data_IF_424330733008
#
_entry.id   IF_424330733008
#
_cell.length_a   1.000
_cell.length_b   1.000
_cell.length_c   1.000
_cell.angle_alpha   90.00
_cell.angle_beta   90.00
_cell.angle_gamma   90.00
#
_symmetry.space_group_name_H-M   'P 1'
#
loop_
_entity.id
_entity.type
_entity.pdbx_description
1 polymer ?
#
# COMPACT_ATOMS: atom_id res chain seq x y z
N UNK A 1 -4.14 -0.14 -19.16
CA UNK A 1 -4.49 1.54 -18.21
C UNK A 1 -3.34 1.27 -16.73
N UNK A 2 -3.54 0.64 -16.02
CA UNK A 2 -3.03 0.40 -14.97
C UNK A 2 -1.72 -0.28 -14.89
N UNK A 3 -0.91 -0.23 -15.92
CA UNK A 3 -0.17 -1.33 -15.38
C UNK A 3 1.96 -0.66 -15.37
N UNK A 4 1.30 0.43 -15.61
CA UNK A 4 2.94 1.75 -15.26
C UNK A 4 2.60 1.43 -13.48
N UNK A 5 1.42 2.24 -12.90
CA UNK A 5 1.15 2.88 -11.54
C UNK A 5 1.58 1.70 -10.85
N UNK A 6 1.06 0.14 -11.47
CA UNK A 6 1.46 -1.23 -10.47
C UNK A 6 3.12 -1.31 -10.28
N UNK A 7 3.61 -1.14 -11.46
CA UNK A 7 4.98 -1.45 -11.26
C UNK A 7 5.46 -0.55 -10.53
N UNK A 8 5.19 1.00 -10.89
CA UNK A 8 6.28 2.25 -10.05
C UNK A 8 5.72 1.95 -8.34
N UNK A 9 5.18 1.09 -7.83
CA UNK A 9 4.35 0.43 -6.63
C UNK A 9 5.46 -0.69 -6.77
N UNK A 10 5.86 -1.49 -7.53
CA UNK A 10 7.08 -3.01 -7.51
C UNK A 10 8.13 -2.03 -7.37
N UNK A 11 8.85 -1.14 -7.73
CA UNK A 11 10.15 -0.42 -7.34
C UNK A 11 9.92 0.25 -6.58
N UNK A 12 8.96 0.61 -5.82
CA UNK A 12 8.77 2.09 -4.63
C UNK A 12 9.94 1.24 -3.38
N UNK A 13 10.81 1.89 -2.32
CA UNK A 13 11.87 1.45 -1.69
C UNK A 13 10.63 1.31 -0.25
N UNK A 14 11.50 0.38 0.03
CA UNK A 14 10.53 -0.30 1.73
C UNK A 14 11.79 -0.37 2.25
N UNK A 15 11.66 -0.49 3.64
CA UNK A 15 12.69 -1.07 4.51
C UNK A 15 13.06 -2.26 4.58
N UNK A 16 13.90 -2.89 4.76
CA UNK A 16 14.70 -4.15 4.68
C UNK A 16 14.02 -4.93 3.34
N UNK A 17 13.37 -3.94 2.16
CA UNK A 17 13.00 -4.60 1.17
C UNK A 17 11.70 -5.52 1.04
N UNK A 18 11.17 -5.58 2.06
CA UNK A 18 10.26 -6.08 2.70
C UNK A 18 8.37 -6.18 1.72
N UNK A 19 8.47 -4.72 1.08
CA UNK A 19 7.46 -4.62 -0.16
C UNK A 19 5.94 -5.01 0.56
N UNK A 20 5.70 -4.46 1.50
CA UNK A 20 4.46 -5.09 2.09
C UNK A 20 3.45 -4.68 1.82
N UNK A 21 3.34 -4.63 0.28
CA UNK A 21 1.86 -3.85 -0.25
C UNK A 21 1.04 -5.34 -0.72
N UNK A 22 -0.27 -5.43 -1.03
CA UNK A 22 -0.91 -6.05 -1.53
C UNK A 22 -1.79 -5.33 -2.26
N UNK A 23 -2.04 -5.07 -3.68
CA UNK A 23 -3.19 -4.84 -4.33
C UNK A 23 -4.21 -5.64 -4.86
N UNK A 24 -5.58 -5.33 -4.63
CA UNK A 24 -6.53 -6.24 -5.60
C UNK A 24 -7.33 -4.97 -6.34
N UNK A 25 -7.62 -5.91 -7.66
CA UNK A 25 -8.56 -4.73 -8.01
C UNK A 25 -9.95 -5.20 -8.16
N UNK A 26 -10.96 -4.64 -7.71
CA UNK A 26 -12.41 -4.82 -8.21
C UNK A 26 -13.19 -4.09 -8.85
N UNK A 27 -13.56 -4.16 -10.21
CA UNK A 27 -13.92 -3.18 -11.39
C UNK A 27 -12.63 -2.32 -11.24
N UNK A 28 -14.06 -1.13 -11.16
CA UNK A 28 -12.84 0.56 -11.25
C UNK A 28 -11.56 0.39 -10.47
N UNK A 29 -12.24 -0.19 -9.26
CA UNK A 29 -11.31 0.12 -7.74
C UNK A 29 -9.77 -0.65 -7.68
N UNK A 30 -8.99 -0.02 -6.66
CA UNK A 30 -7.40 -1.07 -6.58
C UNK A 30 -7.62 -0.78 -4.85
N UNK A 31 -7.70 -1.84 -4.27
CA UNK A 31 -7.61 -1.95 -2.73
C UNK A 31 -6.33 -2.53 -2.37
N UNK A 32 -5.92 -1.45 -1.32
CA UNK A 32 -4.08 -1.24 -0.97
C UNK A 32 -4.54 -1.91 0.17
N UNK A 33 -3.72 -2.96 0.37
CA UNK A 33 -3.34 -4.27 1.88
C UNK A 33 -2.19 -4.14 2.30
N UNK A 34 -2.08 -3.76 3.40
CA UNK A 34 -0.99 -3.80 4.51
C UNK A 34 -0.39 -5.35 4.59
N UNK A 35 0.70 -6.29 4.35
CA UNK A 35 0.81 -7.51 4.75
C UNK A 35 1.76 -7.32 5.58
N UNK A 36 1.79 -7.75 7.08
CA UNK A 36 2.53 -7.74 8.06
C UNK A 36 3.92 -8.53 7.85
N UNK A 37 4.99 -8.22 7.87
CA UNK A 37 5.98 -8.88 8.28
C UNK A 37 5.98 -10.02 10.01
N UNK A 38 6.06 -10.88 9.73
CA UNK A 38 5.82 -11.55 11.29
C UNK A 38 7.44 -11.28 11.93
N UNK A 39 7.15 -10.46 13.42
CA UNK A 39 8.40 -10.51 13.96
C UNK A 39 9.14 -9.18 13.48
N UNK A 40 8.87 -8.66 12.77
CA UNK A 40 9.01 -7.40 11.74
C UNK A 40 8.98 -6.08 13.11
N UNK A 41 7.67 -5.94 13.71
CA UNK A 41 7.40 -5.11 14.65
C UNK A 41 8.31 -5.57 16.40
N UNK A 42 8.59 -7.02 16.12
CA UNK A 42 9.73 -7.13 17.51
C UNK A 42 11.16 -6.98 17.05
N UNK A 43 11.52 -7.46 16.07
CA UNK A 43 12.70 -6.95 15.07
C UNK A 43 13.06 -5.38 15.20
N UNK A 44 11.99 -4.44 14.96
CA UNK A 44 11.97 -3.21 15.12
C UNK A 44 11.82 -2.46 16.64
N UNK A 45 13.15 -1.47 16.33
CA UNK A 45 13.01 -0.56 18.26
C UNK A 45 11.94 0.10 18.54
N UNK A 46 10.56 -0.82 17.51
CA UNK A 46 9.80 0.26 18.20
C UNK A 46 8.81 -0.06 20.05
N UNK A 47 9.32 -0.65 20.40
CA UNK A 47 9.51 -1.17 22.02
C UNK A 47 10.01 0.09 22.69
N UNK A 48 11.54 0.25 22.31
CA UNK A 48 12.92 0.71 22.88
C UNK A 48 12.81 2.45 22.69
N UNK A 49 11.83 2.82 21.00
CA UNK A 49 12.60 3.69 20.90
C UNK A 49 11.77 4.78 20.77
N UNK A 50 10.23 4.45 20.79
CA UNK A 50 9.27 5.03 20.09
C UNK A 50 8.76 5.34 18.68
N UNK A 51 9.47 4.74 17.73
CA UNK A 51 9.35 4.49 16.17
C UNK A 51 8.48 4.58 15.60
N UNK A 52 7.57 5.54 14.70
CA UNK A 52 6.15 4.87 14.47
C UNK A 52 6.62 3.92 13.11
N UNK A 53 5.36 3.37 13.31
CA UNK A 53 5.03 1.76 12.50
C UNK A 53 5.44 2.07 10.38
N UNK A 54 6.36 1.49 10.42
CA UNK A 54 7.50 1.42 9.50
C UNK A 54 6.45 0.82 7.65
N UNK A 55 5.90 -0.61 8.34
CA UNK A 55 5.40 -0.67 7.50
C UNK A 55 3.90 0.41 6.59
N UNK A 56 3.74 1.20 7.69
CA UNK A 56 2.76 1.90 6.88
C UNK A 56 3.39 3.16 6.32
N UNK A 57 4.73 3.45 6.66
CA UNK A 57 5.47 4.43 5.94
C UNK A 57 5.42 3.85 4.77
N UNK A 58 5.99 2.50 4.93
CA UNK A 58 6.31 1.83 3.70
C UNK A 58 4.86 1.75 2.39
N UNK A 59 3.64 1.93 3.31
CA UNK A 59 2.80 2.03 2.42
C UNK A 59 2.82 3.08 1.59
N UNK A 60 2.61 4.46 2.62
CA UNK A 60 2.27 5.56 2.59
C UNK A 60 3.45 6.20 0.59
N UNK A 61 4.71 5.32 0.98
CA UNK A 61 5.41 5.85 -0.41
C UNK A 61 4.76 4.90 -1.84
N UNK A 62 4.56 3.41 -1.15
CA UNK A 62 4.01 2.84 -2.69
C UNK A 62 2.50 3.47 -3.13
N UNK A 63 1.35 4.35 -2.23
CA UNK A 63 0.64 4.70 -2.49
C UNK A 63 1.04 6.42 -3.45
N UNK A 64 2.07 6.88 -3.12
CA UNK A 64 2.98 7.64 -3.56
C UNK A 64 3.19 8.03 -5.29
N UNK A 65 3.85 6.59 -5.30
CA UNK A 65 4.81 6.32 -6.81
C UNK A 65 3.29 5.58 -7.37
N UNK A 66 2.32 5.22 -6.94
CA UNK A 66 1.11 4.69 -7.68
C UNK A 66 0.54 5.55 -8.36
N UNK A 67 -0.10 6.54 -7.22
CA UNK A 67 -0.81 7.93 -7.57
C UNK A 67 -0.20 9.00 -8.56
N UNK A 68 1.40 9.25 -8.48
CA UNK A 68 1.97 9.85 -10.03
C UNK A 68 2.55 9.58 -10.81
N UNK A 69 2.18 8.17 -11.21
CA UNK A 69 2.47 7.44 -12.42
C UNK A 69 1.11 7.22 -12.74
N UNK A 70 -0.08 7.29 -11.97
CA UNK A 70 -1.04 7.22 -12.57
C UNK A 70 -1.97 8.46 -12.98
N UNK A 71 -1.49 9.62 -12.76
CA UNK A 71 -1.05 11.17 -13.39
C UNK A 71 -0.43 10.90 -14.61
N UNK A 72 0.69 10.74 -14.61
CA UNK A 72 1.52 10.98 -15.29
C UNK A 72 0.86 9.92 -16.63
N UNK A 73 0.60 9.05 -16.46
CA UNK A 73 0.15 7.98 -17.89
C UNK A 73 -1.34 8.52 -18.10
N UNK A 74 -2.04 9.66 -17.55
CA UNK A 74 -4.12 10.33 -17.92
C UNK A 74 -4.68 9.92 -17.18
N UNK A 75 -4.38 8.98 -15.80
CA UNK A 75 -5.46 8.21 -15.46
C UNK A 75 -5.85 8.80 -14.00
N UNK A 76 -7.14 9.55 -14.13
CA UNK A 76 -8.06 9.88 -12.76
C UNK A 76 -8.41 9.23 -12.00
N UNK A 77 -8.19 9.08 -10.58
CA UNK A 77 -8.76 8.71 -9.65
C UNK A 77 -8.79 9.72 -8.04
N UNK A 78 -9.26 8.79 -7.04
CA UNK A 78 -8.52 9.41 -5.81
C UNK A 78 -8.65 8.31 -4.86
N UNK A 79 -7.73 8.27 -3.67
CA UNK A 79 -7.43 7.90 -2.47
C UNK A 79 -9.24 7.84 -1.41
N UNK A 80 -9.55 6.99 -1.11
CA UNK A 80 -10.77 6.71 -0.59
C UNK A 80 -11.02 5.53 0.65
N UNK A 81 -11.22 5.85 1.60
CA UNK A 81 -11.52 4.82 2.61
C UNK A 81 -13.06 3.71 2.18
N UNK A 82 -13.06 2.42 1.80
CA UNK A 82 -13.62 1.87 1.62
C UNK A 82 -14.07 1.08 2.91
N UNK A 83 -15.07 1.36 3.14
CA UNK A 83 -15.85 0.85 4.41
C UNK A 83 -16.21 -0.82 4.34
N UNK A 84 -16.40 -1.16 2.99
CA UNK A 84 -16.70 -2.22 2.82
C UNK A 84 -15.74 -3.06 2.27
N UNK A 85 -14.38 -2.73 1.88
CA UNK A 85 -13.39 -3.45 1.84
C UNK A 85 -12.56 -4.87 2.55
N UNK A 86 -13.10 -6.06 1.91
CA UNK A 86 -12.86 -7.16 2.58
C UNK A 86 -11.28 -7.45 3.32
N UNK A 87 -11.51 -7.48 4.60
CA UNK A 87 -10.27 -8.19 5.20
C UNK A 87 -10.14 -9.97 4.72
N UNK A 88 -8.66 -9.45 4.58
CA UNK A 88 -7.96 -10.91 3.97
C UNK A 88 -7.80 -11.82 5.06
N UNK A 89 -6.88 -11.61 5.81
CA UNK A 89 -6.56 -12.49 6.92
C UNK A 89 -5.28 -11.76 7.74
N UNK A 90 -5.47 -12.54 8.99
CA UNK A 90 -5.05 -11.85 10.35
C UNK A 90 -3.40 -10.65 9.74
N UNK A 91 -3.06 -11.17 9.21
CA UNK A 91 -1.34 -10.44 9.06
C UNK A 91 -1.71 -9.80 7.49
N UNK A 92 -2.79 -9.65 6.83
CA UNK A 92 -3.40 -8.77 5.71
C UNK A 92 -4.40 -7.63 5.84
N UNK A 93 -4.08 -6.22 5.91
CA UNK A 93 -4.84 -5.45 6.67
C UNK A 93 -5.18 -4.42 5.62
N UNK A 94 -6.37 -4.06 5.22
CA UNK A 94 -6.64 -2.94 4.70
C UNK A 94 -5.98 -1.55 5.04
N UNK A 95 -5.75 -0.91 4.06
CA UNK A 95 -5.30 0.04 3.93
C UNK A 95 -6.16 1.56 3.24
N UNK A 96 -6.54 1.16 2.15
CA UNK A 96 -7.45 2.54 1.17
C UNK A 96 -7.63 1.77 0.17
N UNK A 97 -8.17 2.66 -0.93
CA UNK A 97 -8.96 2.30 -2.09
C UNK A 97 -8.51 3.53 -2.83
N UNK A 98 -7.52 3.08 -4.23
CA UNK A 98 -7.66 4.07 -5.47
C UNK A 98 -9.17 4.09 -6.01
N UNK A 99 -9.76 4.87 -6.44
CA UNK A 99 -11.28 4.82 -7.09
C UNK A 99 -10.47 5.70 -7.93
N UNK A 100 -10.93 4.05 -9.10
CA UNK A 100 -10.35 5.28 -10.42
C UNK A 100 -11.87 5.99 -11.25
N UNK A 101 -12.09 7.30 -11.66
CA UNK A 101 -13.02 7.57 -12.51
C UNK A 101 -13.27 6.46 -13.75
#
# INVERSE_FOLDING_TARGET
AYATPLEMVRLAPSASNKQPWRILRQGRNWHFYLQRTKGYREMAMGRFTGIADIQRIDMGIAMCHFELAAKDSGLCGKWVMDTKARQLDILTNYVVTWSSE
#
